data_IF_325889456931
#
_entry.id   IF_325889456931
#
_cell.length_a   1.000
_cell.length_b   1.000
_cell.length_c   1.000
_cell.angle_alpha   90.00
_cell.angle_beta   90.00
_cell.angle_gamma   90.00
#
_symmetry.space_group_name_H-M   'P 1'
#
loop_
_entity.id
_entity.type
_entity.pdbx_description
1 polymer ?
#
# COMPACT_ATOMS: atom_id res chain seq x y z
N UNK A 1 7.95 2.77 -14.31
CA UNK A 1 7.39 3.90 -14.45
C UNK A 1 7.11 4.40 -13.09
N UNK A 2 7.41 6.00 -13.37
CA UNK A 2 6.68 6.57 -11.64
C UNK A 2 5.44 6.80 -11.60
N UNK A 3 4.90 6.36 -10.85
CA UNK A 3 3.51 6.23 -9.87
C UNK A 3 3.26 7.42 -9.54
N UNK A 4 2.32 8.60 -10.58
CA UNK A 4 1.60 9.80 -9.93
C UNK A 4 0.85 9.81 -8.93
N UNK A 5 1.01 10.62 -8.20
CA UNK A 5 -0.07 11.16 -6.74
C UNK A 5 -0.88 10.75 -7.05
N UNK A 6 -2.16 10.79 -8.77
CA UNK A 6 -3.32 11.13 -8.65
C UNK A 6 -3.61 9.68 -8.99
N UNK A 7 -2.64 9.05 -9.29
CA UNK A 7 -2.67 7.72 -10.03
C UNK A 7 -3.05 6.74 -8.75
N UNK A 8 -1.99 7.24 -7.88
CA UNK A 8 -1.81 6.50 -6.40
C UNK A 8 -3.12 6.48 -5.66
N UNK A 9 -3.62 7.50 -5.49
CA UNK A 9 -4.86 8.04 -4.71
C UNK A 9 -6.19 7.24 -5.86
N UNK A 10 -6.13 7.17 -6.53
CA UNK A 10 -7.05 6.10 -7.70
C UNK A 10 -7.52 4.76 -7.61
N UNK A 11 -6.01 4.67 -7.60
CA UNK A 11 -5.66 2.99 -7.04
C UNK A 11 -6.13 2.86 -5.85
N UNK A 12 -5.67 3.59 -4.86
CA UNK A 12 -6.05 3.34 -3.08
C UNK A 12 -7.63 3.13 -2.79
N UNK A 13 -8.06 4.34 -3.70
CA UNK A 13 -9.98 4.32 -3.35
C UNK A 13 -10.20 3.07 -4.09
N UNK A 14 -9.57 2.36 -4.40
CA UNK A 14 -10.34 1.28 -5.42
C UNK A 14 -9.75 -0.33 -4.52
N UNK A 15 -8.85 0.17 -4.00
CA UNK A 15 -8.64 -1.17 -2.86
C UNK A 15 -9.77 -2.01 -2.15
N UNK A 16 -9.71 -3.53 -2.48
CA UNK A 16 -10.44 -4.40 -1.81
C UNK A 16 -9.74 -5.31 -1.09
N UNK A 17 -10.63 -5.99 0.30
CA UNK A 17 -9.90 -6.69 1.39
C UNK A 17 -8.83 -7.78 0.49
N UNK A 18 -9.58 -8.08 -0.49
CA UNK A 18 -9.07 -9.38 -1.54
C UNK A 18 -7.72 -8.79 -2.55
N UNK A 19 -7.25 -7.75 -2.17
CA UNK A 19 -5.94 -7.08 -1.96
C UNK A 19 -4.39 -7.48 -1.20
N UNK A 20 -5.38 -7.39 -0.05
CA UNK A 20 -4.25 -7.50 0.74
C UNK A 20 -3.24 -8.64 0.81
N UNK A 21 -2.27 -8.65 1.03
CA UNK A 21 -1.21 -9.82 1.24
C UNK A 21 -0.85 -10.56 2.15
N UNK A 22 -0.48 -9.28 3.00
CA UNK A 22 0.08 -9.95 4.60
C UNK A 22 0.57 -8.50 4.80
N UNK A 23 0.92 -8.43 6.74
CA UNK A 23 1.31 -7.51 7.22
C UNK A 23 2.53 -8.13 7.74
N UNK A 24 3.91 -7.00 7.41
CA UNK A 24 5.07 -7.56 8.38
C UNK A 24 4.98 -6.37 9.24
N UNK A 25 6.43 -7.16 10.46
CA UNK A 25 6.96 -5.90 11.48
C UNK A 25 7.39 -5.28 10.68
N UNK A 26 7.28 -3.59 11.49
CA UNK A 26 8.28 -2.19 11.03
C UNK A 26 9.09 -2.47 11.42
N UNK A 27 10.52 -2.46 10.99
CA UNK A 27 11.49 -2.54 10.96
C UNK A 27 12.08 -1.28 11.73
N UNK A 28 11.48 -0.19 11.89
CA UNK A 28 11.63 0.93 12.27
C UNK A 28 11.21 1.48 13.33
N UNK A 29 10.46 0.24 13.74
CA UNK A 29 9.14 0.67 14.81
C UNK A 29 8.41 -0.75 15.36
N UNK A 30 9.03 -1.31 16.35
CA UNK A 30 8.98 -2.40 16.80
C UNK A 30 7.81 -2.72 17.29
N UNK A 31 6.99 -1.84 17.77
CA UNK A 31 5.18 -1.91 17.47
C UNK A 31 4.47 -1.65 16.68
N UNK A 32 4.94 -1.34 15.49
CA UNK A 32 4.18 -0.72 14.13
C UNK A 32 4.59 -2.25 13.21
N UNK A 33 2.94 -2.44 12.27
CA UNK A 33 2.83 -2.91 11.42
C UNK A 33 2.86 -2.30 9.70
N UNK A 34 4.02 -2.76 9.07
CA UNK A 34 3.40 -2.77 7.42
C UNK A 34 2.57 -3.40 6.77
N UNK A 35 1.08 -2.81 6.18
CA UNK A 35 0.62 -3.65 5.25
C UNK A 35 0.85 -3.62 3.98
N UNK A 36 0.46 -4.69 3.01
CA UNK A 36 1.01 -4.93 1.99
C UNK A 36 -0.10 -5.20 0.95
N UNK A 37 -0.17 -4.79 0.15
CA UNK A 37 -1.35 -4.95 -1.18
C UNK A 37 -0.71 -5.11 -2.29
N UNK A 38 -1.63 -6.42 -3.08
CA UNK A 38 -1.24 -6.11 -3.99
C UNK A 38 -2.34 -6.09 -5.27
N UNK A 39 -2.85 -5.42 -6.32
CA UNK A 39 -3.61 -4.83 -7.16
C UNK A 39 -3.57 -4.69 -8.33
N UNK A 40 -4.61 -5.25 -9.16
CA UNK A 40 -4.59 -4.70 -10.52
C UNK A 40 -5.57 -3.78 -11.62
N UNK A 41 -4.23 -3.01 -11.75
CA UNK A 41 -5.27 -1.85 -12.39
C UNK A 41 -4.13 -1.39 -13.57
N UNK A 42 -4.58 -2.21 -14.31
CA UNK A 42 -4.17 -2.15 -16.08
C UNK A 42 -2.70 -2.71 -15.96
N UNK A 43 -1.66 -2.69 -14.52
CA UNK A 43 -0.46 -3.59 -14.36
C UNK A 43 -0.99 -3.79 -13.02
N UNK A 44 -0.11 -5.04 -12.60
CA UNK A 44 -0.19 -4.58 -10.96
C UNK A 44 0.79 -4.13 -10.47
N UNK A 45 -0.10 -3.55 -8.96
CA UNK A 45 0.92 -2.62 -8.62
C UNK A 45 1.14 -3.44 -7.04
N UNK A 46 2.42 -2.77 -6.16
CA UNK A 46 2.46 -3.04 -4.63
C UNK A 46 2.74 -1.97 -4.36
N UNK A 47 1.57 -2.15 -3.15
CA UNK A 47 1.44 -0.77 -2.12
C UNK A 47 1.83 -1.12 -1.15
N UNK A 48 2.38 -0.23 0.00
CA UNK A 48 2.94 -0.62 1.37
C UNK A 48 2.41 0.70 2.08
N UNK A 49 1.68 0.55 3.32
CA UNK A 49 1.64 1.43 4.14
C UNK A 49 1.33 0.96 5.32
N UNK A 50 1.30 2.08 6.14
CA UNK A 50 1.15 1.90 7.89
C UNK A 50 -0.23 2.87 8.14
N UNK A 51 -0.59 2.04 9.09
CA UNK A 51 -1.79 2.72 9.84
C UNK A 51 -1.62 3.26 11.03
N UNK A 52 -1.76 4.84 10.96
CA UNK A 52 -1.48 5.57 12.16
C UNK A 52 -2.25 5.98 13.13
N UNK A 53 -3.36 5.50 12.74
CA UNK A 53 -4.79 5.73 13.40
C UNK A 53 -5.61 4.94 13.21
N UNK A 54 -7.28 4.90 13.56
CA UNK A 54 -8.71 4.45 12.42
C UNK A 54 -8.07 5.13 11.41
N UNK A 55 -8.10 6.25 11.19
CA UNK A 55 -8.55 7.21 10.03
C UNK A 55 -7.57 8.09 8.97
N UNK A 56 -6.24 7.21 9.77
CA UNK A 56 -5.01 7.93 8.91
C UNK A 56 -4.01 6.85 8.87
N UNK A 57 -3.27 6.39 7.19
CA UNK A 57 -2.35 6.35 6.79
C UNK A 57 -1.25 6.28 6.36
N UNK A 58 0.06 6.42 6.69
CA UNK A 58 0.92 6.80 6.18
C UNK A 58 1.33 5.56 5.09
N UNK A 59 1.92 6.56 3.78
CA UNK A 59 2.24 5.56 2.59
C UNK A 59 4.08 5.41 3.28
N UNK A 60 4.34 4.40 2.18
CA UNK A 60 5.89 3.81 2.73
C UNK A 60 6.13 3.45 1.40
N UNK A 61 5.37 3.02 0.57
CA UNK A 61 6.37 2.72 -1.23
C UNK A 61 4.91 2.32 -1.92
N UNK A 62 4.76 2.65 -3.01
CA UNK A 62 4.07 2.42 -4.27
C UNK A 62 4.70 1.69 -5.58
N UNK A 63 4.95 0.94 -6.12
CA UNK A 63 5.36 0.97 -7.35
C UNK A 63 5.06 -0.05 -8.08
N UNK A 64 5.13 -0.22 -9.47
CA UNK A 64 4.72 -1.63 -10.40
C UNK A 64 5.41 -2.75 -10.08
N UNK A 65 4.89 -3.85 -9.82
CA UNK A 65 5.53 -5.65 -10.06
C UNK A 65 5.75 -5.65 -11.09
N UNK A 66 7.35 -5.21 -11.56
CA UNK A 66 7.80 -5.89 -12.40
C UNK A 66 8.02 -7.29 -12.22
#
# INVERSE_FOLDING_TARGET
MAVTTALAKLIVSKLAITDFVKHEVDRDCPDGYVWIFKTEFGEIYYLKFKFESTIGVKFISFHVSN
#
